data_IF_979125777696
#
_entry.id   IF_979125777696
#
_cell.length_a   1.000
_cell.length_b   1.000
_cell.length_c   1.000
_cell.angle_alpha   90.00
_cell.angle_beta   90.00
_cell.angle_gamma   90.00
#
_symmetry.space_group_name_H-M   'P 1'
#
loop_
_entity.id
_entity.type
_entity.pdbx_description
1 polymer ?
#
# COMPACT_ATOMS: atom_id res chain seq x y z
N UNK A 1 -5.91 -10.93 -6.67
CA UNK A 1 -6.37 -10.74 -7.32
C UNK A 1 -8.36 -9.66 -7.12
N UNK A 2 -7.92 -9.47 -5.26
CA UNK A 2 -9.48 -9.61 -4.92
C UNK A 2 -9.65 -7.87 -4.36
N UNK A 3 -8.36 -7.01 -4.62
CA UNK A 3 -8.86 -5.09 -4.93
C UNK A 3 -8.97 -5.22 -6.03
N UNK A 4 -7.87 -5.18 -6.74
CA UNK A 4 -8.21 -4.46 -8.04
C UNK A 4 -8.57 -5.26 -9.36
N UNK A 5 -9.02 -6.45 -8.88
CA UNK A 5 -9.60 -7.10 -10.16
C UNK A 5 -8.53 -7.16 -11.22
N UNK A 6 -7.29 -7.09 -11.01
CA UNK A 6 -6.18 -7.00 -12.14
C UNK A 6 -4.86 -6.84 -11.26
N UNK A 7 -3.89 -7.28 -11.85
CA UNK A 7 -2.47 -7.75 -11.44
C UNK A 7 -2.05 -5.73 -11.03
N UNK A 8 -2.10 -5.33 -10.28
CA UNK A 8 -1.26 -4.10 -9.95
C UNK A 8 -0.69 -4.41 -8.87
N UNK A 9 0.85 -4.42 -8.81
CA UNK A 9 1.61 -5.15 -7.36
C UNK A 9 2.55 -3.97 -6.68
N UNK A 10 2.78 -3.35 -7.66
CA UNK A 10 3.78 -1.76 -7.27
C UNK A 10 3.36 -1.04 -5.57
N UNK A 11 1.27 -0.75 -5.73
CA UNK A 11 0.95 -0.49 -4.75
C UNK A 11 1.10 -1.42 -3.23
N UNK A 12 0.88 -2.00 -3.49
CA UNK A 12 0.97 -3.12 -2.45
C UNK A 12 2.70 -3.10 -1.85
N UNK A 13 3.45 -3.19 -2.55
CA UNK A 13 4.91 -3.52 -2.40
C UNK A 13 4.96 -1.93 -1.53
N UNK A 14 4.79 -0.91 -2.02
CA UNK A 14 5.02 0.16 -0.93
C UNK A 14 5.09 0.05 0.64
N UNK A 15 3.77 -0.80 1.03
CA UNK A 15 3.15 -1.00 2.12
C UNK A 15 4.56 -2.03 2.42
N UNK A 16 4.79 -3.07 1.90
CA UNK A 16 5.40 -3.68 2.46
C UNK A 16 7.01 -3.40 2.60
N UNK A 17 7.49 -2.65 1.68
CA UNK A 17 8.87 -2.02 1.76
C UNK A 17 8.68 -0.67 2.68
N UNK A 18 7.78 -0.06 3.58
CA UNK A 18 7.24 0.69 4.83
C UNK A 18 7.89 -0.21 5.82
N UNK A 19 6.62 -1.44 5.85
CA UNK A 19 6.91 -1.80 7.59
C UNK A 19 8.93 -2.69 6.98
N UNK A 20 8.96 -3.05 6.60
CA UNK A 20 10.17 -3.67 6.56
C UNK A 20 11.39 -2.79 6.26
N UNK A 21 11.38 -1.87 6.21
CA UNK A 21 12.37 -0.62 6.23
C UNK A 21 12.39 0.60 7.84
N UNK A 22 11.13 0.75 7.94
CA UNK A 22 10.54 2.14 8.28
C UNK A 22 11.37 3.34 7.95
N UNK A 23 11.50 3.49 6.66
CA UNK A 23 12.41 4.61 6.08
C UNK A 23 11.25 5.92 6.23
N UNK A 24 9.83 6.05 6.29
CA UNK A 24 9.11 7.01 6.27
C UNK A 24 7.36 6.25 6.64
N UNK A 25 6.43 7.04 7.46
CA UNK A 25 5.82 6.50 8.38
C UNK A 25 4.67 5.85 7.72
N UNK A 26 3.81 4.98 7.97
CA UNK A 26 2.25 4.46 7.13
C UNK A 26 1.73 5.54 6.67
N UNK A 27 1.22 6.49 7.43
CA UNK A 27 0.10 7.76 7.13
C UNK A 27 0.73 8.33 6.49
N UNK A 28 2.05 8.77 6.10
CA UNK A 28 2.82 9.56 4.90
C UNK A 28 2.31 9.30 3.48
N UNK A 29 2.27 7.55 3.73
CA UNK A 29 1.77 7.34 2.08
C UNK A 29 0.77 7.39 2.01
N UNK A 30 -0.37 7.09 3.06
CA UNK A 30 -2.15 7.16 2.81
C UNK A 30 -2.09 8.83 2.29
N UNK A 31 -1.66 10.08 2.61
CA UNK A 31 -2.03 11.48 2.36
C UNK A 31 -1.17 11.71 0.90
N UNK A 32 -0.41 10.94 0.08
CA UNK A 32 -0.12 11.22 -1.07
C UNK A 32 -0.88 10.30 -2.18
N UNK A 33 -1.03 9.00 -1.58
CA UNK A 33 -2.18 8.43 -2.28
C UNK A 33 -3.53 9.63 -2.61
N UNK A 34 -4.35 10.35 -1.46
CA UNK A 34 -5.16 10.85 -1.46
C UNK A 34 -4.72 12.20 -2.28
N UNK A 35 -3.77 12.89 -2.56
CA UNK A 35 -3.50 13.88 -3.10
C UNK A 35 -2.97 13.55 -4.65
N UNK A 36 -2.47 12.54 -4.90
CA UNK A 36 -2.14 11.73 -6.54
C UNK A 36 -3.62 11.07 -7.17
N UNK A 37 -4.59 10.65 -6.47
CA UNK A 37 -5.32 9.92 -6.83
C UNK A 37 -6.45 10.37 -6.74
N UNK A 38 -7.96 10.14 -7.08
CA UNK A 38 -9.12 10.62 -6.96
C UNK A 38 -10.17 9.14 -7.12
N UNK A 39 -11.18 9.41 -6.35
CA UNK A 39 -12.52 8.81 -6.40
C UNK A 39 -12.02 7.29 -5.68
N UNK A 40 -12.86 6.12 -6.24
CA UNK A 40 -12.67 4.79 -5.93
C UNK A 40 -11.50 3.90 -5.95
N UNK A 41 -10.55 4.73 -6.60
CA UNK A 41 -8.85 3.94 -6.94
C UNK A 41 -8.19 4.60 -5.85
N UNK A 42 -8.15 5.45 -4.47
CA UNK A 42 -7.57 6.31 -3.77
C UNK A 42 -8.24 4.85 -2.10
N UNK A 43 -9.47 4.69 -2.55
CA UNK A 43 -9.64 3.21 -1.50
C UNK A 43 -8.84 2.34 -2.02
N UNK A 44 -9.11 1.91 -2.95
CA UNK A 44 -8.94 0.91 -3.57
C UNK A 44 -6.93 0.12 -2.97
N UNK A 45 -6.34 1.66 -3.56
CA UNK A 45 -4.71 1.42 -3.09
C UNK A 45 -4.06 1.82 -1.85
N UNK A 46 -5.06 2.41 -0.85
CA UNK A 46 -5.17 2.50 0.45
C UNK A 46 -5.01 0.86 0.83
N UNK A 47 -5.82 0.33 1.16
CA UNK A 47 -6.57 -1.04 1.07
C UNK A 47 -5.48 -1.84 0.85
N UNK A 48 -5.17 -2.14 -0.48
CA UNK A 48 -4.06 -2.48 -1.07
C UNK A 48 -2.76 -2.31 -0.19
N UNK A 49 -2.09 -1.09 0.07
CA UNK A 49 -0.72 -0.70 1.15
C UNK A 49 -1.14 -1.39 2.22
N UNK A 50 -2.15 -1.03 3.06
CA UNK A 50 -2.39 -1.93 4.44
C UNK A 50 -2.04 -3.41 4.48
N UNK A 51 -2.66 -3.73 3.51
CA UNK A 51 -2.73 -5.53 3.01
C UNK A 51 -1.58 -6.10 2.97
N UNK A 52 -0.95 -5.69 2.49
CA UNK A 52 0.73 -5.76 2.12
C UNK A 52 1.58 -5.07 3.51
N UNK A 53 1.36 -3.82 4.05
CA UNK A 53 2.09 -3.78 5.50
C UNK A 53 1.59 -4.62 6.58
N UNK A 54 0.89 -4.80 6.50
CA UNK A 54 0.16 -6.43 7.69
C UNK A 54 0.45 -7.42 7.06
N UNK A 55 0.16 -7.96 5.71
CA UNK A 55 1.06 -9.52 5.59
C UNK A 55 2.27 -9.42 5.63
N UNK A 56 3.53 -8.47 5.20
CA UNK A 56 4.75 -8.71 5.04
C UNK A 56 5.53 -9.05 6.42
N UNK A 57 6.19 -9.86 6.04
CA UNK A 57 6.92 -10.80 7.14
C UNK A 57 8.63 -10.58 7.26
N UNK A 58 9.35 -10.25 7.81
CA UNK A 58 10.75 -10.32 7.62
C UNK A 58 11.18 -11.66 7.82
N UNK A 59 11.97 -12.41 6.86
CA UNK A 59 12.04 -13.61 6.17
C UNK A 59 13.50 -13.78 7.67
N UNK A 60 13.40 -15.26 7.82
CA UNK A 60 14.87 -15.37 8.88
C UNK A 60 15.95 -16.70 8.32
#
# INVERSE_FOLDING_TARGET
MDIFKRPFYNTPMLGALVKATGIVKLESIFKVIETRFKGKVVEMNIEAIKRAYEEVRKHE
#
